data_IF_821512084725
#
_entry.id   IF_821512084725
#
_cell.length_a   1.000
_cell.length_b   1.000
_cell.length_c   1.000
_cell.angle_alpha   90.00
_cell.angle_beta   90.00
_cell.angle_gamma   90.00
#
_symmetry.space_group_name_H-M   'P 1'
#
loop_
_entity.id
_entity.type
_entity.pdbx_description
1 polymer ?
#
# COMPACT_ATOMS: atom_id res chain seq x y z
N UNK A 1 21.36 19.82 -2.01
CA UNK A 1 20.17 18.43 -3.16
C UNK A 1 19.01 19.62 -2.86
N UNK A 2 18.57 20.27 -4.26
CA UNK A 2 17.32 21.01 -4.24
C UNK A 2 15.73 19.61 -3.45
N UNK A 3 14.98 19.83 -3.21
CA UNK A 3 14.23 18.91 -2.79
C UNK A 3 13.11 18.96 -3.70
N UNK A 4 12.58 17.69 -4.06
CA UNK A 4 11.63 17.84 -5.51
C UNK A 4 10.29 18.39 -5.06
N UNK A 5 10.29 19.30 -6.17
CA UNK A 5 9.10 20.36 -6.17
C UNK A 5 7.86 19.63 -6.43
N UNK A 6 6.88 19.36 -5.50
CA UNK A 6 6.01 18.38 -5.83
C UNK A 6 5.13 17.61 -4.49
N UNK A 7 4.64 18.04 -4.17
CA UNK A 7 3.74 17.74 -2.76
C UNK A 7 3.17 18.49 -1.83
N UNK A 8 3.97 19.37 -1.44
CA UNK A 8 3.70 19.92 -0.02
C UNK A 8 2.55 21.64 0.33
N UNK A 9 2.00 21.37 -0.86
CA UNK A 9 0.72 22.58 -1.05
C UNK A 9 -0.41 22.32 -0.67
N UNK A 10 -1.47 22.96 -0.26
CA UNK A 10 -2.68 22.48 0.22
C UNK A 10 -3.43 22.07 -1.47
N UNK A 11 -3.32 22.82 -2.64
CA UNK A 11 -3.40 22.67 -3.57
C UNK A 11 -3.02 21.71 -4.55
N UNK A 12 -1.93 21.53 -5.10
CA UNK A 12 -1.57 19.90 -5.08
C UNK A 12 -2.11 18.98 -4.13
N UNK A 13 -2.15 18.55 -2.83
CA UNK A 13 -3.05 17.65 -2.09
C UNK A 13 -4.33 17.75 -2.76
N UNK A 14 -4.98 18.14 -2.66
CA UNK A 14 -6.69 18.44 -3.49
C UNK A 14 -7.01 18.02 -4.87
N UNK A 15 -5.54 18.49 -5.50
CA UNK A 15 -5.91 18.02 -6.94
C UNK A 15 -5.61 16.21 -6.99
N UNK A 16 -4.48 16.11 -6.25
CA UNK A 16 -4.62 14.06 -6.09
C UNK A 16 -5.83 14.17 -5.47
N UNK A 17 -6.63 14.56 -4.42
CA UNK A 17 -7.78 13.71 -4.27
C UNK A 17 -8.86 13.88 -5.24
N UNK A 18 -8.81 14.94 -5.84
CA UNK A 18 -9.89 14.83 -7.05
C UNK A 18 -9.61 13.70 -8.10
N UNK A 19 -8.14 13.32 -8.57
CA UNK A 19 -7.10 12.50 -9.30
C UNK A 19 -7.86 11.30 -8.89
N UNK A 20 -7.83 10.55 -7.64
CA UNK A 20 -8.18 10.03 -6.52
C UNK A 20 -9.50 9.37 -6.60
N UNK A 21 -11.01 10.47 -6.94
CA UNK A 21 -12.33 10.54 -7.17
C UNK A 21 -12.57 10.31 -8.66
N UNK A 22 -11.61 10.92 -9.70
CA UNK A 22 -12.13 11.15 -11.00
C UNK A 22 -11.96 9.68 -11.24
N UNK A 23 -10.84 8.75 -10.98
CA UNK A 23 -10.54 7.43 -11.29
C UNK A 23 -11.02 6.78 -10.97
N UNK A 24 -11.80 6.73 -9.73
CA UNK A 24 -12.36 5.36 -9.07
C UNK A 24 -13.53 5.77 -9.66
N UNK A 25 -14.56 6.86 -9.72
CA UNK A 25 -15.63 7.17 -10.48
C UNK A 25 -15.57 6.32 -12.02
N UNK A 26 -14.37 6.84 -12.75
CA UNK A 26 -14.32 6.58 -14.03
C UNK A 26 -14.41 4.59 -13.90
N UNK A 27 -13.74 3.92 -13.65
CA UNK A 27 -13.37 2.65 -13.22
C UNK A 27 -15.01 1.83 -12.77
N UNK A 28 -15.69 2.31 -11.92
CA UNK A 28 -16.66 2.16 -11.65
C UNK A 28 -18.06 2.47 -12.91
N UNK A 29 -18.45 3.20 -13.13
CA UNK A 29 -19.01 3.98 -14.41
C UNK A 29 -18.78 2.33 -15.78
N UNK A 30 -17.18 2.63 -15.90
CA UNK A 30 -16.96 1.36 -16.57
C UNK A 30 -17.04 0.23 -16.38
N UNK A 31 -17.12 -0.65 -15.45
CA UNK A 31 -17.95 -1.83 -14.56
C UNK A 31 -16.55 -2.38 -14.75
N UNK A 32 -15.10 -1.96 -14.49
CA UNK A 32 -13.75 -3.02 -14.23
C UNK A 32 -13.76 -2.87 -13.21
N UNK A 33 -13.34 -4.60 -12.49
CA UNK A 33 -13.02 -4.72 -11.18
C UNK A 33 -11.99 -3.57 -10.71
N UNK A 34 -11.63 -3.48 -9.69
CA UNK A 34 -10.29 -2.60 -8.98
C UNK A 34 -10.30 -2.77 -7.61
N UNK A 35 -9.37 -2.38 -6.96
CA UNK A 35 -9.65 -1.75 -5.84
C UNK A 35 -8.20 -0.83 -5.84
N UNK A 36 -8.74 0.47 -4.46
CA UNK A 36 -7.91 1.06 -4.18
C UNK A 36 -6.50 0.68 -3.21
N UNK A 37 -5.14 1.11 -3.38
CA UNK A 37 -4.13 0.13 -2.91
C UNK A 37 -3.01 1.30 -2.08
N UNK A 38 -1.85 0.83 -2.18
CA UNK A 38 -0.53 1.57 -1.68
C UNK A 38 -1.32 2.81 -0.33
N UNK A 39 -1.07 3.69 -0.74
CA UNK A 39 -0.23 4.94 0.22
C UNK A 39 -2.23 5.24 0.87
N UNK A 40 -3.22 5.95 -0.14
CA UNK A 40 -4.45 6.24 -0.43
C UNK A 40 -5.30 5.04 0.90
N UNK A 41 -4.74 3.63 -0.05
CA UNK A 41 -5.71 2.69 0.84
C UNK A 41 -5.13 2.85 2.20
N UNK A 42 -3.95 3.03 2.81
CA UNK A 42 -3.41 2.61 4.02
C UNK A 42 -4.64 3.94 4.81
N UNK A 43 -4.16 5.28 4.19
CA UNK A 43 -5.10 6.46 4.61
C UNK A 43 -6.54 5.97 4.71
N UNK A 44 -7.13 5.54 4.03
CA UNK A 44 -8.36 5.23 4.15
C UNK A 44 -8.93 4.09 5.21
N UNK A 45 -7.78 3.42 5.93
CA UNK A 45 -7.69 2.35 6.98
C UNK A 45 -6.91 3.47 8.26
N UNK A 46 -6.48 4.51 7.89
CA UNK A 46 -6.12 5.46 9.35
C UNK A 46 -4.89 5.29 9.65
N UNK A 47 -4.12 5.35 8.45
CA UNK A 47 -3.04 5.64 8.00
C UNK A 47 -2.96 7.18 8.01
N UNK A 48 -1.41 8.14 8.41
CA UNK A 48 -1.40 9.28 7.69
C UNK A 48 -1.71 9.33 6.40
N UNK A 49 -1.94 10.51 5.64
CA UNK A 49 -2.13 10.55 4.32
C UNK A 49 -1.22 11.12 3.67
N UNK A 50 -0.94 10.07 2.84
CA UNK A 50 0.19 10.54 1.61
C UNK A 50 0.35 11.82 0.58
N UNK A 51 1.65 11.96 0.36
CA UNK A 51 1.17 13.48 -0.38
C UNK A 51 2.19 13.09 -2.09
N UNK A 52 2.24 12.29 -2.35
CA UNK A 52 2.72 12.12 -3.79
C UNK A 52 1.84 11.25 -5.08
N UNK A 53 1.34 10.69 -4.68
CA UNK A 53 0.64 9.10 -5.40
C UNK A 53 -0.28 8.90 -5.04
N UNK A 54 -1.10 8.30 -5.84
CA UNK A 54 -2.51 7.23 -5.44
C UNK A 54 -2.05 6.26 -6.56
N UNK A 55 -2.63 4.98 -5.90
CA UNK A 55 -2.44 3.71 -6.53
C UNK A 55 -3.52 2.71 -6.69
N UNK A 56 -4.00 2.42 -7.66
CA UNK A 56 -5.11 1.43 -8.36
C UNK A 56 -4.92 -0.10 -8.73
N UNK A 57 -5.38 -1.01 -7.98
CA UNK A 57 -5.02 -2.01 -8.88
C UNK A 57 -6.12 -2.57 -9.98
N UNK A 58 -6.02 -3.07 -11.11
CA UNK A 58 -6.90 -3.90 -11.52
C UNK A 58 -6.59 -5.49 -12.18
N UNK A 59 -7.39 -6.58 -12.52
CA UNK A 59 -7.02 -7.61 -12.63
C UNK A 59 -6.05 -7.38 -14.20
N UNK A 60 -4.55 -8.50 -14.52
CA UNK A 60 -3.78 -8.14 -15.86
C UNK A 60 -5.03 -7.90 -17.26
N UNK A 61 -5.56 -8.60 -17.30
CA UNK A 61 -6.67 -9.30 -18.02
C UNK A 61 -7.98 -7.77 -18.75
N UNK A 62 -8.24 -7.25 -17.87
CA UNK A 62 -8.55 -5.78 -17.89
C UNK A 62 -7.96 -4.26 -17.89
N UNK A 63 -6.63 -4.26 -17.43
CA UNK A 63 -5.75 -3.15 -17.92
C UNK A 63 -6.49 -2.56 -18.99
N UNK A 64 -6.54 -3.13 -20.06
CA UNK A 64 -6.90 -2.41 -21.88
C UNK A 64 -8.57 -1.77 -21.82
N UNK A 65 -9.10 -1.96 -20.88
CA UNK A 65 -10.31 -2.18 -20.43
C UNK A 65 -10.38 -0.61 -19.73
N UNK A 66 -9.42 -0.86 -18.47
CA UNK A 66 -9.41 0.13 -17.78
C UNK A 66 -8.65 1.53 -18.61
N UNK A 67 -7.65 1.30 -19.00
CA UNK A 67 -7.38 2.69 -20.21
C UNK A 67 -8.19 3.11 -21.09
N UNK A 68 -8.80 2.59 -21.30
CA UNK A 68 -10.05 3.29 -21.77
C UNK A 68 -11.31 3.85 -21.21
N UNK A 69 -11.03 3.38 -20.17
CA UNK A 69 -12.22 4.00 -19.39
C UNK A 69 -11.63 5.48 -18.62
N UNK A 70 -10.49 4.88 -18.78
CA UNK A 70 -10.16 6.61 -17.76
C UNK A 70 -9.18 7.67 -18.91
N UNK A 71 -9.17 7.24 -20.28
CA UNK A 71 -9.02 8.18 -20.81
C UNK A 71 -10.43 8.64 -21.71
N UNK A 72 -11.54 8.04 -21.70
CA UNK A 72 -12.62 8.40 -21.92
C UNK A 72 -13.25 9.36 -20.99
N UNK A 73 -12.63 8.87 -19.56
CA UNK A 73 -13.32 9.76 -18.63
C UNK A 73 -11.88 11.83 -18.76
N UNK A 74 -11.49 11.25 -19.32
CA UNK A 74 -10.28 12.67 -19.61
C UNK A 74 -8.88 12.49 -19.11
N UNK A 75 -8.49 11.33 -18.04
CA UNK A 75 -7.57 11.20 -17.56
C UNK A 75 -6.10 11.09 -19.15
N UNK A 76 -5.15 11.53 -18.47
CA UNK A 76 -3.72 11.41 -19.56
C UNK A 76 -3.45 10.32 -19.00
N UNK A 77 -3.31 9.14 -20.36
CA UNK A 77 -3.01 7.76 -19.89
C UNK A 77 -1.62 7.86 -20.59
N UNK A 78 -1.01 7.07 -19.84
CA UNK A 78 0.68 7.19 -20.39
C UNK A 78 1.24 5.87 -20.02
N UNK A 79 1.76 5.09 -21.40
CA UNK A 79 2.31 3.71 -21.19
C UNK A 79 3.76 3.83 -20.88
N UNK A 80 4.17 3.38 -19.29
CA UNK A 80 5.58 3.60 -19.33
C UNK A 80 6.40 2.57 -19.68
N UNK A 81 7.80 2.36 -19.47
CA UNK A 81 8.34 1.50 -20.12
C UNK A 81 8.34 0.04 -19.30
N UNK A 82 7.87 0.11 -17.60
CA UNK A 82 7.28 -0.93 -17.15
C UNK A 82 6.51 -1.57 -17.05
N UNK A 83 6.52 -2.71 -17.29
CA UNK A 83 5.19 -3.70 -17.98
C UNK A 83 4.62 -4.31 -16.48
N UNK A 84 4.29 -3.26 -15.76
CA UNK A 84 3.04 -3.52 -14.11
C UNK A 84 2.15 -2.73 -14.10
N UNK A 85 2.39 -1.41 -14.49
CA UNK A 85 1.43 -0.45 -15.07
C UNK A 85 1.32 -0.06 -15.87
N UNK A 86 0.17 1.02 -15.68
CA UNK A 86 -0.06 2.57 -16.47
C UNK A 86 -0.28 3.54 -16.01
N UNK A 87 0.28 4.90 -16.17
CA UNK A 87 0.28 5.84 -15.55
C UNK A 87 -1.07 6.46 -16.25
N UNK A 88 -2.13 7.22 -15.03
CA UNK A 88 -2.89 8.24 -15.92
C UNK A 88 -2.61 9.49 -14.62
N UNK A 89 -2.99 10.94 -15.46
CA UNK A 89 -2.31 12.24 -14.86
C UNK A 89 -4.08 12.74 -15.07
N UNK A 90 -4.18 13.37 -14.17
CA UNK A 90 -5.59 14.57 -14.02
C UNK A 90 -4.65 15.83 -13.05
N UNK A 91 -4.58 16.68 -13.82
CA UNK A 91 -4.75 18.29 -13.56
C UNK A 91 -3.39 18.14 -12.99
N UNK A 92 -2.41 17.54 -13.57
CA UNK A 92 -0.74 17.02 -13.18
C UNK A 92 -0.46 16.17 -12.30
N UNK A 93 -1.23 15.67 -11.09
CA UNK A 93 -1.43 15.02 -10.56
C UNK A 93 -1.45 13.23 -11.00
N UNK A 94 -0.29 12.33 -10.31
CA UNK A 94 -0.49 11.01 -10.82
C UNK A 94 -0.89 9.89 -9.78
N UNK A 95 -1.59 9.07 -10.45
CA UNK A 95 -2.72 8.03 -10.30
C UNK A 95 -1.58 6.65 -11.09
N UNK A 96 -0.97 5.94 -10.52
CA UNK A 96 -0.53 4.56 -11.05
C UNK A 96 -1.50 3.59 -10.70
N UNK A 97 -2.03 2.88 -12.10
CA UNK A 97 -2.67 1.60 -11.79
C UNK A 97 -1.98 0.32 -12.54
N UNK A 98 -2.20 -0.31 -11.65
CA UNK A 98 -1.10 -1.42 -11.37
C UNK A 98 -1.71 -3.05 -11.72
N UNK A 99 -0.94 -3.23 -12.56
CA UNK A 99 -2.11 -4.63 -13.05
C UNK A 99 -0.83 -6.05 -12.72
N UNK A 100 0.11 -5.78 -12.51
CA UNK A 100 1.14 -7.01 -11.28
C UNK A 100 1.48 -6.21 -10.53
N UNK A 101 1.26 -7.08 -9.14
CA UNK A 101 1.96 -7.02 -7.93
C UNK A 101 2.67 -7.71 -7.08
N UNK A 102 4.27 -7.10 -7.16
CA UNK A 102 5.42 -8.04 -6.94
C UNK A 102 5.35 -9.14 -7.80
N UNK A 103 5.62 -8.37 -9.01
CA UNK A 103 5.80 -9.25 -10.33
C UNK A 103 4.69 -10.37 -10.39
N UNK A 104 3.71 -10.62 -9.75
CA UNK A 104 2.78 -11.37 -10.26
C UNK A 104 1.15 -10.92 -10.44
N UNK A 105 0.61 -11.02 -11.48
CA UNK A 105 -0.46 -11.07 -12.27
C UNK A 105 -1.47 -10.56 -10.91
N UNK A 106 -2.21 -9.31 -11.19
CA UNK A 106 -3.38 -9.12 -10.19
C UNK A 106 -4.68 -9.90 -10.76
N UNK A 107 -5.35 -10.47 -9.61
CA UNK A 107 -6.77 -11.49 -10.07
C UNK A 107 -7.50 -11.13 -9.94
N UNK A 108 -8.82 -11.60 -9.72
CA UNK A 108 -10.38 -10.85 -9.56
C UNK A 108 -10.63 -11.69 -8.44
N UNK A 109 -10.07 -12.72 -8.36
CA UNK A 109 -10.24 -13.41 -6.42
C UNK A 109 -9.48 -12.32 -5.37
N UNK A 110 -8.06 -11.88 -5.95
CA UNK A 110 -7.12 -10.60 -5.14
C UNK A 110 -8.18 -9.42 -4.99
N UNK A 111 -8.81 -8.93 -6.14
CA UNK A 111 -9.47 -7.52 -5.96
C UNK A 111 -10.89 -7.97 -5.20
N UNK A 112 -11.85 -9.26 -5.20
CA UNK A 112 -12.71 -9.43 -4.43
C UNK A 112 -12.61 -9.56 -3.24
N UNK A 113 -11.35 -9.93 -2.72
CA UNK A 113 -11.21 -9.56 -0.95
C UNK A 113 -10.82 -8.19 -0.54
N UNK A 114 -10.97 -7.18 -1.34
CA UNK A 114 -10.90 -5.68 -1.09
C UNK A 114 -12.28 -5.39 -0.01
N UNK A 115 -12.50 -4.45 0.59
CA UNK A 115 -13.56 -4.27 1.47
C UNK A 115 -13.81 -2.83 0.79
N UNK A 116 -15.14 -2.69 0.47
CA UNK A 116 -16.03 -1.11 0.00
C UNK A 116 -15.93 -0.20 1.33
N UNK A 117 -15.37 0.80 1.09
CA UNK A 117 -15.16 1.92 2.08
C UNK A 117 -15.75 3.20 1.39
N UNK A 118 -15.71 4.32 1.89
CA UNK A 118 -16.25 5.92 1.48
C UNK A 118 -14.44 5.78 1.76
N UNK A 119 -14.35 6.74 0.58
CA UNK A 119 -12.94 7.32 0.13
C UNK A 119 -13.34 8.55 -0.37
N UNK A 120 -13.32 10.02 0.07
CA UNK A 120 -13.07 11.09 -0.34
C UNK A 120 -14.52 11.22 -1.01
N UNK A 121 -16.00 10.80 -0.63
CA UNK A 121 -17.38 10.55 -0.65
C UNK A 121 -17.19 9.78 -1.89
N UNK A 122 -16.56 8.76 -2.14
CA UNK A 122 -16.92 7.72 -3.51
C UNK A 122 -16.67 6.96 -2.26
N UNK A 123 -17.71 5.62 -2.74
CA UNK A 123 -17.91 4.09 -2.35
C UNK A 123 -16.84 3.63 -3.34
N UNK A 124 -15.95 2.68 -2.68
CA UNK A 124 -15.16 2.29 -3.91
C UNK A 124 -14.39 0.80 -2.61
N UNK A 125 -14.03 -0.29 -3.44
CA UNK A 125 -13.33 -0.78 -3.01
C UNK A 125 -11.72 -0.44 -2.63
N UNK A 126 -11.27 -1.12 -1.59
CA UNK A 126 -10.13 -1.04 -0.64
C UNK A 126 -9.71 -2.02 -0.42
N UNK A 127 -8.34 -2.10 -0.72
CA UNK A 127 -7.54 -3.64 0.01
C UNK A 127 -7.35 -3.75 1.64
N UNK A 128 -6.87 -4.32 1.83
CA UNK A 128 -6.74 -5.03 3.13
C UNK A 128 -5.61 -4.38 3.94
N UNK A 129 -5.62 -4.26 4.77
CA UNK A 129 -3.76 -3.63 5.76
C UNK A 129 -3.40 -4.56 5.65
N UNK A 130 -3.78 -5.69 5.70
CA UNK A 130 -2.92 -7.14 5.52
C UNK A 130 -1.94 -6.96 4.77
N UNK A 131 -2.68 -6.99 3.49
CA UNK A 131 -1.96 -6.83 2.13
C UNK A 131 -1.45 -5.38 1.91
N UNK A 132 -1.83 -4.94 2.34
CA UNK A 132 -1.08 -3.50 2.23
C UNK A 132 0.09 -3.59 2.61
N UNK A 133 0.22 -3.89 3.97
CA UNK A 133 1.70 -3.92 4.84
C UNK A 133 2.68 -4.94 3.90
N UNK A 134 2.35 -6.55 3.56
CA UNK A 134 2.67 -7.42 3.39
C UNK A 134 3.58 -6.77 1.76
N UNK A 135 2.66 -5.87 1.04
CA UNK A 135 3.24 -5.67 -0.20
C UNK A 135 4.24 -4.80 -0.25
N UNK A 136 4.13 -3.92 0.97
CA UNK A 136 4.90 -2.86 1.10
C UNK A 136 6.20 -3.35 1.76
N UNK A 137 6.30 -4.40 2.89
CA UNK A 137 7.56 -5.22 2.94
C UNK A 137 8.40 -6.34 2.10
N UNK A 138 7.25 -6.51 1.09
CA UNK A 138 7.85 -7.50 0.27
C UNK A 138 8.88 -6.52 -1.04
N UNK A 139 8.70 -5.08 -1.35
CA UNK A 139 9.46 -4.77 -2.27
C UNK A 139 10.57 -4.06 -1.81
N UNK A 140 10.71 -4.54 0.09
CA UNK A 140 12.21 -4.00 0.70
C UNK A 140 13.23 -4.51 -0.43
N UNK A 141 14.42 -3.96 -0.45
CA UNK A 141 15.60 -4.55 -0.69
C UNK A 141 16.81 -3.41 -0.70
N UNK A 142 18.37 -4.17 -0.99
CA UNK A 142 19.35 -3.20 -0.85
C UNK A 142 19.07 -2.07 -1.14
N UNK A 143 17.97 -1.46 -2.54
CA UNK A 143 17.95 0.07 -2.90
C UNK A 143 16.61 0.68 -1.84
N UNK A 144 16.49 0.39 -1.59
CA UNK A 144 14.71 0.47 -0.81
C UNK A 144 14.77 -0.36 0.43
N UNK A 145 15.45 0.61 0.99
CA UNK A 145 15.66 -0.18 2.58
C UNK A 145 15.11 1.10 3.68
N UNK A 146 13.96 1.67 3.73
CA UNK A 146 13.63 3.26 4.47
C UNK A 146 12.26 2.87 4.96
N UNK A 147 12.65 3.13 6.40
CA UNK A 147 11.64 2.38 7.20
C UNK A 147 10.49 4.18 7.84
N UNK A 148 10.91 5.30 7.15
CA UNK A 148 10.31 6.05 7.76
C UNK A 148 9.23 6.36 7.64
N UNK A 149 8.94 5.48 6.21
CA UNK A 149 7.40 5.70 5.65
C UNK A 149 6.41 4.78 6.26
N UNK A 150 7.17 3.70 6.45
CA UNK A 150 6.53 2.39 6.76
C UNK A 150 6.40 2.24 8.83
N UNK A 151 6.87 2.53 9.31
CA UNK A 151 6.37 2.72 10.37
C UNK A 151 5.38 3.49 11.17
N UNK A 152 5.10 4.70 10.78
CA UNK A 152 4.11 5.30 10.60
C UNK A 152 2.63 4.46 10.58
N UNK A 153 3.32 4.12 9.32
CA UNK A 153 1.94 3.33 8.74
C UNK A 153 1.38 1.97 9.34
N UNK A 154 2.65 1.24 9.79
CA UNK A 154 2.22 -0.16 10.11
C UNK A 154 1.80 0.35 11.71
N UNK A 155 2.03 1.21 12.59
CA UNK A 155 1.41 1.64 13.73
C UNK A 155 0.42 2.02 13.64
N UNK A 156 -0.32 2.43 12.78
CA UNK A 156 -1.83 2.98 12.41
C UNK A 156 -2.57 1.70 12.24
N UNK A 157 -2.05 0.87 11.23
CA UNK A 157 -2.77 0.00 10.97
C UNK A 157 -2.77 -1.25 11.85
N UNK A 158 -1.97 -1.58 12.64
CA UNK A 158 -1.16 -2.51 13.48
C UNK A 158 -2.41 -3.31 13.92
N UNK A 159 -3.74 -2.89 14.40
CA UNK A 159 -4.79 -3.57 15.19
C UNK A 159 -5.53 -4.75 14.23
N UNK A 160 -5.50 -4.13 13.15
CA UNK A 160 -5.84 -4.47 11.55
C UNK A 160 -5.40 -5.66 10.71
N UNK A 161 -3.99 -6.24 10.98
CA UNK A 161 -2.56 -6.71 10.47
C UNK A 161 -3.24 -8.30 10.82
N UNK A 162 -3.09 -8.84 10.40
CA UNK A 162 -2.55 -10.89 10.18
C UNK A 162 -1.37 -10.27 10.20
N UNK A 163 -0.74 -10.43 11.67
CA UNK A 163 0.64 -10.44 11.75
C UNK A 163 1.05 -11.93 11.53
N UNK A 164 0.94 -13.10 11.39
CA UNK A 164 1.11 -14.42 11.40
C UNK A 164 1.06 -14.80 9.36
N UNK A 165 0.00 -14.03 8.89
CA UNK A 165 0.31 -14.15 7.55
C UNK A 165 1.32 -13.18 7.08
N UNK A 166 1.05 -12.28 7.36
CA UNK A 166 2.41 -11.18 6.88
C UNK A 166 4.09 -11.84 6.98
N UNK A 167 4.01 -12.46 8.40
CA UNK A 167 5.51 -13.25 8.30
C UNK A 167 5.67 -14.34 7.29
N UNK A 168 4.54 -14.72 7.64
CA UNK A 168 4.74 -16.31 6.42
C UNK A 168 5.22 -15.41 5.26
N UNK A 169 4.45 -14.50 4.20
CA UNK A 169 4.43 -14.10 2.94
C UNK A 169 6.11 -13.53 2.86
N UNK A 170 6.34 -12.91 3.62
CA UNK A 170 7.82 -12.67 3.67
C UNK A 170 8.86 -13.51 4.53
N UNK A 171 8.55 -14.30 5.13
CA UNK A 171 9.95 -15.30 5.51
C UNK A 171 10.97 -15.46 4.13
N UNK A 172 11.10 -14.83 3.11
CA UNK A 172 12.35 -15.23 2.75
C UNK A 172 12.78 -14.05 1.91
N UNK A 173 12.45 -12.44 2.86
CA UNK A 173 12.63 -11.27 2.67
C UNK A 173 13.71 -10.59 3.80
N UNK A 174 15.18 -10.42 3.59
CA UNK A 174 15.69 -10.73 4.86
C UNK A 174 15.07 -9.00 5.29
N UNK A 175 15.72 -8.44 4.63
CA UNK A 175 14.58 -6.67 4.75
C UNK A 175 13.53 -6.58 5.57
N UNK A 176 12.26 -7.25 5.04
CA UNK A 176 10.98 -7.21 5.48
C UNK A 176 11.47 -7.78 6.64
N UNK A 177 12.26 -8.85 6.62
CA UNK A 177 11.99 -9.70 8.65
C UNK A 177 13.19 -8.78 9.35
N UNK A 178 14.12 -7.47 8.89
CA UNK A 178 14.51 -6.83 9.83
C UNK A 178 13.84 -5.54 10.19
N UNK A 179 12.97 -5.54 9.45
CA UNK A 179 11.50 -4.49 9.69
C UNK A 179 11.10 -5.22 10.89
N UNK A 180 10.33 -6.37 10.59
CA UNK A 180 9.70 -7.09 11.42
C UNK A 180 10.21 -7.21 13.02
N UNK A 181 11.30 -7.18 13.47
CA UNK A 181 11.63 -7.87 14.11
C UNK A 181 11.75 -6.14 14.80
N UNK A 182 12.17 -5.12 14.42
CA UNK A 182 11.93 -3.61 15.01
C UNK A 182 10.80 -3.54 15.42
N UNK A 183 9.73 -3.83 14.67
CA UNK A 183 8.06 -3.55 14.91
C UNK A 183 7.98 -4.79 15.98
N UNK A 184 8.60 -5.87 16.35
CA UNK A 184 8.56 -6.65 17.60
C UNK A 184 8.86 -6.02 18.63
N UNK A 185 10.33 -5.17 18.82
CA UNK A 185 10.94 -4.27 19.68
C UNK A 185 9.88 -3.17 20.00
N UNK A 186 9.45 -2.72 18.94
CA UNK A 186 8.59 -1.71 19.22
C UNK A 186 7.05 -1.48 19.59
N UNK A 187 6.33 -3.12 20.02
CA UNK A 187 5.59 -2.84 20.42
C UNK A 187 4.48 -3.15 18.85
N UNK A 188 4.58 -3.09 18.22
CA UNK A 188 3.94 -2.72 16.75
C UNK A 188 3.04 -4.20 16.37
N UNK A 189 3.48 -5.19 16.55
CA UNK A 189 2.88 -6.06 16.34
C UNK A 189 2.64 -7.16 17.86
N UNK A 190 1.40 -8.24 17.73
CA UNK A 190 0.63 -8.17 18.55
C UNK A 190 1.50 -9.70 19.67
N UNK A 191 2.95 -9.58 19.00
CA UNK A 191 4.42 -10.98 19.30
C UNK A 191 4.94 -10.09 20.64
N UNK A 192 4.68 -8.91 20.67
CA UNK A 192 5.84 -7.94 21.47
C UNK A 192 5.43 -9.01 23.24
N UNK A 193 4.19 -9.00 23.38
CA UNK A 193 3.52 -9.43 25.03
C UNK A 193 4.16 -10.96 24.97
N UNK A 194 4.34 -11.72 23.99
CA UNK A 194 5.24 -13.17 23.82
C UNK A 194 6.70 -13.13 24.35
N UNK A 195 7.28 -12.24 23.68
CA UNK A 195 8.41 -12.08 23.59
C UNK A 195 8.80 -11.29 24.85
N UNK A 196 8.32 -10.28 25.61
CA UNK A 196 8.83 -10.09 26.93
C UNK A 196 8.66 -10.81 28.31
N UNK A 197 7.71 -11.78 28.14
CA UNK A 197 7.44 -13.36 28.52
C UNK A 197 8.49 -13.78 28.90
N UNK A 198 9.57 -13.82 27.94
CA UNK A 198 10.59 -14.80 27.55
C UNK A 198 11.75 -14.26 28.04
N UNK A 199 11.99 -13.59 29.39
CA UNK A 199 13.07 -13.41 30.21
C UNK A 199 13.00 -13.12 31.52
N UNK A 200 13.85 -14.37 32.33
CA UNK A 200 14.28 -14.35 33.46
C UNK A 200 15.36 -14.32 33.16
N UNK A 201 16.67 -14.26 32.65
CA UNK A 201 17.93 -13.72 32.90
C UNK A 201 18.02 -14.36 35.06
N UNK A 202 18.14 -14.87 35.45
CA UNK A 202 18.89 -15.27 36.52
C UNK A 202 19.89 -16.77 36.48
N UNK A 203 21.32 -15.94 36.15
CA UNK A 203 22.42 -16.63 36.35
C UNK A 203 22.93 -17.39 38.10
N UNK A 204 22.69 -18.36 38.06
CA UNK A 204 22.51 -19.03 39.33
C UNK A 204 23.92 -18.38 39.71
N UNK A 205 24.70 -18.09 41.02
CA UNK A 205 25.80 -18.10 41.67
C UNK A 205 26.14 -19.80 41.71
N UNK A 206 27.05 -19.91 41.14
CA UNK A 206 28.61 -21.14 41.48
C UNK A 206 28.50 -20.97 43.01
N UNK A 207 27.98 -22.27 43.25
CA UNK A 207 28.42 -22.70 44.59
C UNK A 207 29.75 -23.32 44.74
N UNK A 208 30.68 -23.33 45.68
CA UNK A 208 31.86 -23.40 46.09
C UNK A 208 31.87 -24.99 46.05
#
# INVERSE_FOLDING_TARGET
>A
MPEPAGADTPDARLALQDAVRRTAVALIDAQVPFALVGGYAAWALGAPEPSHDADFAVAEQDADRARQALAAAGLDVQEPAENWLFKAYHHGQLVDVIFRMVGEPVTHEQLAQAQELEVLAVRMPVIGATEIVSAKLRVLGEHYCDFTWLLPMVRALREQVDWPRVRADVAEQPYARAFLFLADELGLTSDAERRFAATPGRGAPDET
#
